data_IF_336818685629
#
_entry.id   IF_336818685629
#
_cell.length_a   1.000
_cell.length_b   1.000
_cell.length_c   1.000
_cell.angle_alpha   90.00
_cell.angle_beta   90.00
_cell.angle_gamma   90.00
#
_symmetry.space_group_name_H-M   'P 1'
#
loop_
_entity.id
_entity.type
_entity.pdbx_description
1 polymer ?
#
# COMPACT_ATOMS: atom_id res chain seq x y z
N UNK A 1 -30.22 -56.42 43.32
CA UNK A 1 -29.73 -57.20 42.01
C UNK A 1 -30.27 -55.88 40.48
N UNK A 2 -31.95 -55.83 40.69
CA UNK A 2 -32.66 -54.88 39.31
C UNK A 2 -32.41 -53.33 39.94
N UNK A 3 -32.40 -53.07 40.70
CA UNK A 3 -32.05 -51.65 41.43
C UNK A 3 -30.58 -51.40 41.13
N UNK A 4 -30.03 -51.92 41.61
CA UNK A 4 -28.53 -51.62 41.55
C UNK A 4 -28.01 -51.22 39.29
N UNK A 5 -28.86 -52.46 38.91
CA UNK A 5 -28.59 -52.63 37.09
C UNK A 5 -29.19 -50.79 37.01
N UNK A 6 -30.50 -50.41 37.30
CA UNK A 6 -31.19 -48.89 37.05
C UNK A 6 -30.65 -48.27 37.57
N UNK A 7 -29.47 -48.01 38.51
CA UNK A 7 -28.86 -46.63 39.07
C UNK A 7 -27.46 -46.77 38.00
N UNK A 8 -26.97 -48.09 37.94
CA UNK A 8 -25.75 -48.02 36.88
C UNK A 8 -26.17 -47.48 35.65
N UNK A 9 -27.47 -47.91 35.01
CA UNK A 9 -28.27 -47.18 33.43
C UNK A 9 -28.44 -45.93 33.67
N UNK A 10 -28.78 -45.42 34.70
CA UNK A 10 -28.78 -43.89 35.50
C UNK A 10 -27.87 -42.99 34.98
N UNK A 11 -26.31 -43.68 35.68
CA UNK A 11 -25.39 -43.11 35.86
C UNK A 11 -24.66 -43.54 34.15
N UNK A 12 -24.85 -43.88 33.52
CA UNK A 12 -24.59 -43.88 31.84
C UNK A 12 -25.16 -43.21 31.49
N UNK A 13 -26.04 -42.50 31.93
CA UNK A 13 -27.25 -41.75 30.53
C UNK A 13 -26.72 -40.74 31.22
N UNK A 14 -26.67 -39.91 32.38
CA UNK A 14 -26.08 -38.67 33.16
C UNK A 14 -24.51 -38.53 32.18
N UNK A 15 -24.03 -39.36 32.20
CA UNK A 15 -22.54 -39.68 31.82
C UNK A 15 -22.53 -39.26 30.43
N UNK A 16 -23.00 -40.00 29.70
CA UNK A 16 -23.27 -39.93 28.17
C UNK A 16 -24.12 -38.43 27.41
N UNK A 17 -25.22 -37.79 28.29
CA UNK A 17 -25.54 -36.69 28.57
C UNK A 17 -24.22 -35.36 28.64
N UNK A 18 -24.01 -35.60 29.19
CA UNK A 18 -22.27 -34.70 29.31
C UNK A 18 -21.87 -34.68 28.54
N UNK A 19 -20.86 -36.37 28.31
CA UNK A 19 -20.31 -35.86 27.07
C UNK A 19 -20.76 -35.66 26.11
N UNK A 20 -21.60 -35.39 25.45
CA UNK A 20 -22.90 -35.65 24.03
C UNK A 20 -23.23 -34.13 24.32
N UNK A 21 -23.27 -33.27 25.30
CA UNK A 21 -23.40 -31.91 25.74
C UNK A 21 -22.00 -30.86 25.27
N UNK A 22 -20.86 -31.45 25.82
CA UNK A 22 -19.78 -31.23 25.36
C UNK A 22 -18.99 -31.34 23.84
N UNK A 23 -19.56 -32.61 23.06
CA UNK A 23 -19.41 -32.71 21.95
C UNK A 23 -20.04 -31.75 20.91
N UNK A 24 -21.55 -31.48 21.43
CA UNK A 24 -22.03 -30.04 20.64
C UNK A 24 -21.51 -28.99 20.73
N UNK A 25 -21.24 -29.13 21.75
CA UNK A 25 -20.32 -27.41 22.02
C UNK A 25 -19.00 -27.16 21.27
N UNK A 26 -18.82 -28.25 21.34
CA UNK A 26 -17.00 -27.91 20.66
C UNK A 26 -17.34 -28.32 18.83
N UNK A 27 -18.55 -28.79 18.24
CA UNK A 27 -19.09 -28.13 17.19
C UNK A 27 -19.44 -26.95 16.80
N UNK A 28 -20.18 -27.00 17.71
CA UNK A 28 -20.67 -25.00 17.52
C UNK A 28 -19.72 -24.45 17.56
N UNK A 29 -18.31 -24.57 18.56
CA UNK A 29 -17.65 -23.66 18.83
C UNK A 29 -16.48 -23.61 17.54
N UNK A 30 -16.51 -24.89 16.85
CA UNK A 30 -15.36 -25.36 15.26
C UNK A 30 -16.32 -24.37 14.28
N UNK A 31 -17.98 -24.30 14.16
CA UNK A 31 -18.30 -23.78 13.07
C UNK A 31 -18.33 -21.98 13.15
N UNK A 32 -18.70 -21.91 14.14
CA UNK A 32 -18.22 -20.53 14.68
C UNK A 32 -16.94 -19.67 14.29
N UNK A 33 -16.04 -20.34 14.73
CA UNK A 33 -14.19 -20.25 14.65
C UNK A 33 -14.09 -20.18 12.38
N UNK A 34 -14.53 -21.07 11.98
CA UNK A 34 -14.70 -21.26 10.90
C UNK A 34 -15.34 -19.89 9.65
N UNK A 35 -16.69 -19.47 10.29
CA UNK A 35 -17.31 -18.55 10.52
C UNK A 35 -16.79 -17.04 10.31
N UNK A 36 -15.75 -16.99 11.53
CA UNK A 36 -14.95 -15.90 11.84
C UNK A 36 -13.76 -15.68 10.71
N UNK A 37 -13.44 -17.10 10.95
CA UNK A 37 -11.86 -17.14 10.06
C UNK A 37 -12.50 -16.34 8.77
N UNK A 38 -13.33 -17.11 8.29
CA UNK A 38 -13.68 -17.06 6.69
C UNK A 38 -14.52 -15.19 6.82
N UNK A 39 -15.28 -14.57 7.50
CA UNK A 39 -15.39 -12.80 7.85
C UNK A 39 -14.17 -12.31 7.81
N UNK A 40 -13.13 -12.54 8.20
CA UNK A 40 -12.17 -11.71 8.37
C UNK A 40 -10.58 -11.97 6.80
N UNK A 41 -11.17 -13.54 6.50
CA UNK A 41 -9.93 -13.20 5.49
C UNK A 41 -10.70 -12.83 4.17
N UNK A 42 -12.08 -12.90 4.23
CA UNK A 42 -13.29 -11.99 3.26
C UNK A 42 -12.65 -10.67 3.32
N UNK A 43 -12.79 -9.77 4.44
CA UNK A 43 -12.50 -8.31 4.19
C UNK A 43 -10.77 -8.19 4.16
N UNK A 44 -10.28 -9.65 4.82
CA UNK A 44 -8.85 -8.84 3.83
C UNK A 44 -8.37 -8.82 2.60
N UNK A 45 -9.34 -9.90 1.81
CA UNK A 45 -9.07 -9.59 0.67
C UNK A 45 -9.71 -8.09 -0.11
N UNK A 46 -10.41 -7.54 0.40
CA UNK A 46 -10.94 -6.29 0.19
C UNK A 46 -10.02 -5.51 0.80
N UNK A 47 -9.30 -5.36 1.89
CA UNK A 47 -8.46 -4.44 2.06
C UNK A 47 -7.35 -4.85 1.04
N UNK A 48 -6.78 -5.66 0.76
CA UNK A 48 -5.85 -5.86 0.04
C UNK A 48 -5.74 -5.31 -1.47
N UNK A 49 -7.20 -5.48 -2.14
CA UNK A 49 -7.43 -4.99 -3.45
C UNK A 49 -7.46 -3.92 -3.22
N UNK A 50 -8.05 -2.95 -2.12
CA UNK A 50 -7.90 -1.52 -2.01
C UNK A 50 -6.26 -1.22 -1.95
N UNK A 51 -5.59 -1.68 -1.90
CA UNK A 51 -3.82 -1.48 -1.19
C UNK A 51 -2.90 -1.87 -2.87
N UNK A 52 -3.69 -2.64 -3.12
CA UNK A 52 -3.44 -3.25 -4.83
C UNK A 52 -3.38 -2.07 -5.92
N UNK A 53 -4.81 -1.26 -5.46
CA UNK A 53 -5.30 -0.07 -6.19
C UNK A 53 -3.83 1.07 -6.51
N UNK A 54 -4.30 1.06 -4.58
CA UNK A 54 -3.45 2.65 -4.20
C UNK A 54 -2.27 2.47 -4.97
N UNK A 55 -1.68 0.93 -5.00
CA UNK A 55 -0.16 1.16 -5.41
C UNK A 55 -0.05 1.43 -7.09
N UNK A 56 -1.05 0.86 -7.54
CA UNK A 56 -1.02 0.92 -9.06
C UNK A 56 -1.18 2.68 -9.60
N UNK A 57 -2.29 2.98 -8.56
CA UNK A 57 -2.39 4.84 -8.86
C UNK A 57 -0.92 5.10 -8.83
N UNK A 58 0.03 4.72 -7.06
CA UNK A 58 1.23 5.70 -7.08
C UNK A 58 2.00 5.21 -8.28
N UNK A 59 2.27 4.00 -8.71
CA UNK A 59 3.07 3.87 -9.99
C UNK A 59 2.67 4.42 -11.29
N UNK A 60 1.78 5.06 -11.29
CA UNK A 60 1.18 5.86 -12.91
C UNK A 60 1.67 6.99 -12.30
N UNK A 61 1.73 7.59 -11.21
CA UNK A 61 2.38 9.08 -11.02
C UNK A 61 3.56 9.33 -10.82
N UNK A 62 4.28 7.97 -10.38
CA UNK A 62 5.48 7.97 -11.05
C UNK A 62 6.44 7.65 -12.01
N UNK A 63 5.47 7.15 -13.09
CA UNK A 63 5.43 7.33 -14.36
C UNK A 63 5.51 8.69 -15.04
N UNK A 64 4.53 8.81 -14.96
CA UNK A 64 4.28 10.18 -15.31
C UNK A 64 5.42 10.95 -14.80
N UNK A 65 5.48 11.78 -13.56
CA UNK A 65 7.18 12.10 -13.26
C UNK A 65 8.19 12.03 -13.61
N UNK A 66 8.22 10.87 -13.68
CA UNK A 66 9.59 10.62 -15.15
C UNK A 66 9.97 10.98 -16.22
N UNK A 67 8.65 10.66 -17.01
CA UNK A 67 8.30 11.14 -18.47
C UNK A 67 8.98 13.13 -18.31
N UNK A 68 8.21 13.73 -17.45
CA UNK A 68 8.27 14.47 -17.23
C UNK A 68 9.64 15.16 -17.24
N UNK A 69 10.43 14.19 -16.41
CA UNK A 69 12.13 15.04 -15.89
C UNK A 69 12.76 14.32 -16.99
N UNK A 70 12.12 13.02 -17.60
CA UNK A 70 13.16 13.12 -19.03
C UNK A 70 12.97 14.61 -20.36
N UNK A 71 11.30 14.91 -20.36
CA UNK A 71 11.49 15.89 -20.99
C UNK A 71 12.41 17.15 -20.91
N UNK A 72 11.82 17.69 -19.24
CA UNK A 72 13.01 18.58 -18.49
C UNK A 72 14.88 18.73 -19.47
N UNK A 73 15.02 17.26 -18.93
CA UNK A 73 16.61 17.03 -19.32
C UNK A 73 16.92 17.20 -20.75
N UNK A 74 16.53 16.55 -21.13
CA UNK A 74 16.36 17.11 -22.79
C UNK A 74 16.65 17.90 -23.25
N UNK A 75 15.34 18.80 -23.06
CA UNK A 75 15.39 20.19 -23.20
C UNK A 75 16.44 21.11 -22.38
N UNK A 76 16.90 20.79 -21.31
CA UNK A 76 18.30 21.24 -20.40
C UNK A 76 19.77 20.86 -21.70
N UNK A 77 19.92 19.73 -21.95
CA UNK A 77 20.43 19.28 -23.25
C UNK A 77 20.43 19.77 -24.25
N UNK A 78 19.80 20.18 -24.90
CA UNK A 78 19.01 21.34 -26.11
C UNK A 78 19.77 22.56 -25.84
N UNK A 79 20.18 22.74 -24.97
CA UNK A 79 20.10 24.48 -24.34
C UNK A 79 18.94 25.02 -24.41
N UNK A 80 17.32 24.38 -23.82
CA UNK A 80 16.71 25.09 -23.95
C UNK A 80 15.92 25.54 -24.95
N UNK A 81 15.83 24.66 -26.18
CA UNK A 81 15.50 24.77 -27.45
C UNK A 81 14.01 24.01 -27.80
N UNK A 82 13.62 22.90 -26.76
CA UNK A 82 12.65 21.82 -27.31
C UNK A 82 11.62 22.70 -26.62
N UNK A 83 11.32 23.38 -25.59
CA UNK A 83 10.51 23.65 -24.81
C UNK A 83 10.20 25.09 -24.57
N UNK A 84 8.99 26.05 -24.35
CA UNK A 84 9.14 27.23 -23.82
C UNK A 84 9.02 27.38 -22.33
N UNK A 85 9.49 28.55 -21.68
CA UNK A 85 10.11 28.27 -20.27
C UNK A 85 8.21 28.14 -19.56
N UNK A 86 7.06 28.43 -19.95
CA UNK A 86 5.90 28.16 -19.76
C UNK A 86 5.72 26.75 -19.35
N UNK A 87 6.17 25.98 -21.08
CA UNK A 87 6.21 24.80 -20.65
C UNK A 87 6.71 23.65 -19.94
N UNK A 88 7.87 24.73 -19.53
CA UNK A 88 9.00 23.96 -18.35
C UNK A 88 8.32 24.11 -17.20
N UNK A 89 7.32 25.54 -16.68
CA UNK A 89 7.34 25.20 -15.46
C UNK A 89 6.17 24.90 -15.22
N UNK A 90 5.50 24.38 -15.90
CA UNK A 90 4.26 24.03 -15.89
C UNK A 90 4.01 22.15 -15.77
N UNK A 91 5.70 21.68 -16.55
CA UNK A 91 5.38 20.00 -16.28
C UNK A 91 6.53 19.98 -15.18
N UNK A 92 7.01 21.30 -14.96
CA UNK A 92 8.16 21.11 -13.41
C UNK A 92 6.88 20.85 -12.22
N UNK A 93 5.81 21.78 -11.98
CA UNK A 93 4.98 21.68 -10.95
C UNK A 93 3.78 20.09 -11.50
N UNK A 94 4.31 19.41 -12.06
CA UNK A 94 3.40 18.55 -12.08
C UNK A 94 4.51 16.89 -11.70
N UNK A 95 6.00 17.39 -11.74
CA UNK A 95 6.67 16.13 -11.28
C UNK A 95 6.52 16.02 -9.96
N UNK A 96 6.07 15.27 -9.28
CA UNK A 96 5.70 14.06 -8.15
C UNK A 96 6.10 12.97 -7.59
N UNK A 97 6.95 12.79 -6.77
CA UNK A 97 7.94 11.51 -6.59
C UNK A 97 7.80 11.24 -4.63
N UNK A 98 7.10 12.34 -3.85
CA UNK A 98 6.73 11.63 -2.74
C UNK A 98 5.25 11.87 -2.46
N UNK A 99 5.30 10.71 -3.06
CA UNK A 99 3.59 10.32 -2.79
C UNK A 99 4.11 8.91 -1.74
N UNK A 100 3.61 8.25 -0.72
CA UNK A 100 4.06 7.15 0.15
C UNK A 100 2.49 6.32 0.31
N UNK A 101 2.80 5.05 -0.14
CA UNK A 101 2.12 4.33 -0.21
C UNK A 101 1.64 3.72 1.56
N UNK A 102 -0.04 3.61 1.72
CA UNK A 102 -0.19 3.94 3.17
C UNK A 102 -0.80 2.46 3.22
N UNK A 103 -0.45 0.58 3.65
CA UNK A 103 -1.12 -0.51 3.98
C UNK A 103 -1.93 -0.16 4.95
N UNK A 104 -3.34 -0.47 4.58
CA UNK A 104 -4.26 -0.88 5.77
C UNK A 104 -4.46 -2.12 6.02
N UNK A 105 -3.53 -2.02 7.46
CA UNK A 105 -3.36 -2.98 8.27
C UNK A 105 -4.46 -3.54 9.09
N UNK A 106 -5.73 -2.76 9.38
CA UNK A 106 -6.56 -2.97 10.17
C UNK A 106 -7.15 -4.03 10.27
N UNK A 107 -7.26 -5.08 9.60
CA UNK A 107 -8.13 -6.01 9.59
C UNK A 107 -7.22 -7.59 9.38
N UNK A 108 -5.44 -7.37 9.33
CA UNK A 108 -4.11 -8.22 9.84
C UNK A 108 -4.61 -7.71 11.06
N UNK A 109 -4.37 -6.59 11.99
CA UNK A 109 -4.42 -6.38 13.48
C UNK A 109 -5.75 -7.29 14.11
N UNK A 110 -6.64 -7.19 13.74
CA UNK A 110 -7.93 -7.96 13.68
C UNK A 110 -7.99 -9.50 13.69
N UNK A 111 -7.03 -9.95 12.99
CA UNK A 111 -6.69 -11.43 12.76
C UNK A 111 -6.06 -12.28 13.77
N UNK A 112 -4.92 -11.22 13.68
CA UNK A 112 -3.90 -11.57 14.55
C UNK A 112 -4.31 -11.66 16.17
N UNK A 113 -5.08 -10.13 16.54
CA UNK A 113 -5.76 -9.98 18.21
C UNK A 113 -7.18 -10.73 18.44
N UNK A 114 -7.66 -11.89 17.40
CA UNK A 114 -8.98 -12.21 17.68
C UNK A 114 -8.61 -14.10 18.10
N UNK A 115 -7.31 -14.06 17.43
CA UNK A 115 -6.93 -15.67 17.58
C UNK A 115 -6.86 -15.94 15.95
N UNK A 116 -7.98 -15.16 14.66
CA UNK A 116 -8.20 -16.04 13.84
C UNK A 116 -7.28 -16.18 13.25
N UNK A 117 -6.33 -15.67 13.22
CA UNK A 117 -4.88 -15.78 12.41
C UNK A 117 -4.77 -17.27 12.15
N UNK A 118 -4.98 -18.22 13.45
CA UNK A 118 -4.09 -19.45 13.64
C UNK A 118 -4.72 -20.44 12.96
N UNK A 119 -6.36 -20.06 12.74
CA UNK A 119 -7.46 -20.59 12.14
C UNK A 119 -6.75 -20.90 10.75
N UNK A 120 -6.56 -19.83 9.80
CA UNK A 120 -6.08 -20.02 8.51
C UNK A 120 -5.01 -21.23 8.52
N UNK A 121 -5.57 -21.91 7.51
CA UNK A 121 -5.30 -23.66 7.15
C UNK A 121 -3.76 -23.19 6.57
N UNK A 122 -3.68 -22.24 5.37
CA UNK A 122 -2.55 -22.05 4.34
C UNK A 122 -1.94 -21.71 5.16
N UNK A 123 -0.64 -22.31 5.40
CA UNK A 123 0.85 -21.87 5.67
C UNK A 123 1.51 -21.05 4.81
N UNK A 124 1.39 -20.82 3.66
CA UNK A 124 1.79 -19.86 3.14
C UNK A 124 1.11 -18.84 2.85
N UNK A 125 0.09 -18.63 2.69
CA UNK A 125 -0.75 -17.46 3.32
C UNK A 125 -0.60 -16.91 4.61
N UNK A 126 -0.49 -17.85 5.59
CA UNK A 126 0.41 -16.97 7.13
C UNK A 126 1.56 -16.41 6.81
N UNK A 127 2.31 -16.83 6.27
CA UNK A 127 3.90 -16.48 5.99
C UNK A 127 4.09 -14.87 5.33
N UNK A 128 2.91 -15.11 4.06
CA UNK A 128 3.29 -14.11 3.18
C UNK A 128 2.59 -12.59 3.67
N UNK A 129 1.67 -12.47 4.63
CA UNK A 129 0.83 -11.63 5.46
C UNK A 129 1.90 -11.35 6.86
N UNK A 130 2.82 -12.40 7.46
CA UNK A 130 4.09 -11.97 8.09
C UNK A 130 4.93 -10.79 7.51
N UNK A 131 5.46 -11.79 6.17
CA UNK A 131 6.28 -10.64 5.88
C UNK A 131 5.85 -9.37 4.96
N UNK A 132 4.44 -9.50 4.71
CA UNK A 132 4.19 -8.01 4.23
C UNK A 132 4.01 -7.02 5.52
N UNK A 133 3.26 -7.47 6.34
CA UNK A 133 3.20 -6.28 7.34
C UNK A 133 3.84 -5.94 8.34
N UNK A 134 5.15 -7.37 8.04
CA UNK A 134 6.30 -6.81 9.30
C UNK A 134 7.45 -6.50 8.64
N UNK A 135 7.76 -6.98 7.51
CA UNK A 135 9.08 -6.49 7.15
C UNK A 135 9.07 -5.42 5.64
N UNK A 136 7.60 -5.92 4.69
CA UNK A 136 7.81 -5.17 3.56
C UNK A 136 7.08 -3.76 4.10
N UNK A 137 6.70 -3.60 5.26
CA UNK A 137 5.87 -2.43 5.52
C UNK A 137 6.70 -1.51 6.36
N UNK A 138 7.94 -1.95 7.13
CA UNK A 138 8.70 -1.42 7.70
C UNK A 138 9.58 -0.55 6.47
N UNK A 139 9.92 -1.55 5.27
CA UNK A 139 11.09 -0.60 4.50
C UNK A 139 10.34 0.10 3.44
N UNK A 140 9.24 0.05 3.19
CA UNK A 140 7.73 0.90 2.33
C UNK A 140 8.27 1.94 3.55
N UNK A 141 8.25 1.93 4.78
CA UNK A 141 7.74 3.32 5.96
C UNK A 141 9.45 3.83 5.69
N UNK A 142 10.81 3.44 5.63
CA UNK A 142 11.91 3.78 5.84
C UNK A 142 12.43 4.67 4.28
N UNK A 143 12.10 3.42 3.24
CA UNK A 143 12.10 4.41 2.11
C UNK A 143 11.34 5.66 1.43
N UNK A 144 10.05 5.64 1.82
CA UNK A 144 8.78 6.97 2.30
C UNK A 144 9.57 7.91 2.62
N UNK A 145 9.74 7.53 4.08
CA UNK A 145 10.06 8.85 4.60
C UNK A 145 11.48 9.35 3.89
N UNK A 146 12.48 9.04 3.57
CA UNK A 146 13.81 9.16 2.64
C UNK A 146 13.08 10.06 1.61
N UNK A 147 12.36 9.40 0.97
CA UNK A 147 11.94 10.68 -0.42
C UNK A 147 11.23 11.46 0.12
N UNK A 148 10.40 11.47 0.71
CA UNK A 148 9.52 12.67 1.42
C UNK A 148 10.68 13.85 1.57
N UNK A 149 11.79 12.86 2.75
CA UNK A 149 12.36 14.36 3.10
C UNK A 149 13.13 14.99 1.64
N UNK A 150 13.44 14.43 0.66
CA UNK A 150 14.16 14.43 -0.69
C UNK A 150 13.01 15.54 -1.25
N UNK A 151 11.60 14.97 -1.49
CA UNK A 151 10.18 15.97 -2.00
C UNK A 151 9.93 17.34 -1.45
N UNK A 152 10.98 17.20 -0.22
CA UNK A 152 10.66 18.76 0.30
C UNK A 152 11.56 19.61 -0.02
N UNK A 153 12.86 19.46 -0.76
CA UNK A 153 13.77 20.29 -1.33
C UNK A 153 13.80 20.23 -2.76
N UNK A 154 13.11 19.26 -3.34
CA UNK A 154 13.07 19.14 -4.91
C UNK A 154 11.60 20.08 -5.06
N UNK A 155 10.65 20.19 -4.28
CA UNK A 155 9.81 21.48 -4.73
C UNK A 155 10.17 23.19 -3.80
N UNK A 156 10.94 22.61 -3.18
CA UNK A 156 11.40 23.95 -2.19
C UNK A 156 12.37 24.89 -3.16
N UNK A 157 13.15 24.34 -4.00
CA UNK A 157 14.05 25.15 -5.13
C UNK A 157 13.65 25.37 -6.34
N UNK A 158 12.87 24.99 -6.54
CA UNK A 158 12.05 25.30 -7.81
C UNK A 158 11.28 26.73 -7.42
N UNK A 159 10.32 26.75 -6.26
CA UNK A 159 9.93 27.63 -5.55
C UNK A 159 10.54 29.08 -5.60
N UNK A 160 12.08 28.83 -4.96
CA UNK A 160 12.49 30.13 -5.11
C UNK A 160 13.51 30.44 -6.49
N UNK A 161 13.86 29.61 -6.78
CA UNK A 161 14.56 30.14 -8.58
C UNK A 161 13.42 30.74 -9.56
N UNK A 162 12.33 30.28 -9.77
CA UNK A 162 11.18 30.49 -10.76
C UNK A 162 10.04 30.89 -10.69
N UNK A 163 10.15 31.58 -9.40
CA UNK A 163 8.81 32.36 -8.89
C UNK A 163 7.49 32.19 -9.31
N UNK A 164 7.43 30.96 -9.05
CA UNK A 164 6.02 30.49 -8.99
C UNK A 164 4.84 30.95 -8.74
N UNK A 165 3.35 30.86 -9.27
CA UNK A 165 2.47 31.50 -8.41
C UNK A 165 1.30 30.48 -9.51
N UNK A 166 0.98 29.34 -8.37
CA UNK A 166 -0.33 28.35 -8.84
C UNK A 166 -1.49 28.74 -8.00
N UNK A 167 -2.64 28.25 -9.36
CA UNK A 167 -3.85 27.86 -8.52
C UNK A 167 -4.08 26.71 -8.12
N UNK A 168 -4.77 26.25 -7.11
CA UNK A 168 -4.92 24.71 -6.73
C UNK A 168 -6.51 24.50 -7.15
N UNK A 169 -6.99 23.14 -7.64
CA UNK A 169 -7.73 22.70 -8.62
C UNK A 169 -7.81 21.43 -7.22
N UNK A 170 -8.60 20.99 -6.15
CA UNK A 170 -9.43 20.25 -5.35
C UNK A 170 -9.75 19.38 -6.06
N UNK A 171 -10.82 19.22 -7.01
CA UNK A 171 -11.38 18.19 -7.84
C UNK A 171 -10.84 17.19 -8.69
N UNK A 172 -8.99 17.95 -9.05
CA UNK A 172 -8.74 17.33 -10.13
C UNK A 172 -7.24 16.58 -9.55
N UNK A 173 -7.24 15.06 -9.55
CA UNK A 173 -5.90 14.43 -8.84
C UNK A 173 -6.13 13.48 -8.21
N UNK A 174 -5.43 12.33 -8.16
CA UNK A 174 -5.56 11.06 -7.49
C UNK A 174 -5.17 11.07 -5.86
N UNK A 175 -4.21 11.67 -5.41
CA UNK A 175 -4.15 12.32 -4.02
C UNK A 175 -4.30 13.17 -3.43
N UNK A 176 -3.67 14.41 -4.33
CA UNK A 176 -3.93 16.01 -3.93
C UNK A 176 -4.28 16.53 -5.13
N UNK A 177 -5.06 17.27 -5.19
CA UNK A 177 -5.63 18.41 -6.15
C UNK A 177 -4.35 18.98 -7.08
N UNK A 178 -4.58 19.42 -8.32
CA UNK A 178 -3.69 19.69 -8.92
C UNK A 178 -3.09 21.29 -9.09
N UNK A 179 -2.27 21.70 -9.59
CA UNK A 179 -1.36 23.08 -9.46
C UNK A 179 -2.04 23.45 -10.85
N UNK A 180 -2.19 24.66 -10.91
CA UNK A 180 -2.68 25.08 -12.53
C UNK A 180 -2.00 26.68 -12.07
N UNK A 181 -0.76 26.40 -12.94
CA UNK A 181 0.15 27.61 -13.40
C UNK A 181 -0.68 28.78 -13.66
N UNK A 182 -0.60 29.99 -12.81
CA UNK A 182 -0.87 31.32 -12.85
C UNK A 182 -0.60 32.37 -13.12
N UNK A 183 1.37 32.09 -13.10
CA UNK A 183 2.60 33.48 -13.35
C UNK A 183 3.97 32.89 -13.12
N UNK A 184 5.07 32.91 -13.31
CA UNK A 184 6.52 32.85 -13.03
C UNK A 184 7.16 33.65 -13.96
N UNK A 185 8.20 33.54 -12.92
CA UNK A 185 9.65 34.44 -13.62
C UNK A 185 11.05 33.59 -13.91
N UNK A 186 10.89 33.08 -15.31
CA UNK A 186 11.99 31.85 -15.54
C UNK A 186 13.27 32.34 -15.70
N UNK A 187 14.36 31.54 -14.35
CA UNK A 187 15.83 31.55 -14.07
C UNK A 187 16.43 30.69 -14.86
N UNK A 188 16.61 30.93 -16.69
CA UNK A 188 17.37 30.18 -17.67
C UNK A 188 18.71 29.61 -16.77
N UNK A 189 19.42 30.75 -16.41
CA UNK A 189 20.77 30.58 -15.75
C UNK A 189 20.81 28.82 -14.90
N UNK A 190 19.88 29.19 -14.47
CA UNK A 190 19.41 28.29 -12.79
C UNK A 190 19.09 26.71 -13.79
N UNK A 191 18.24 27.09 -14.64
CA UNK A 191 17.44 26.06 -15.61
C UNK A 191 18.50 25.17 -16.18
N UNK A 192 19.37 25.58 -16.66
CA UNK A 192 20.67 25.08 -17.48
C UNK A 192 21.50 24.48 -16.33
N UNK A 193 21.77 24.91 -15.46
CA UNK A 193 22.61 24.39 -14.34
C UNK A 193 22.87 23.40 -14.20
N UNK A 194 24.10 22.33 -13.55
CA UNK A 194 24.35 20.83 -12.84
C UNK A 194 23.78 21.12 -11.71
N UNK A 195 23.30 21.81 -11.00
CA UNK A 195 22.36 21.82 -9.79
C UNK A 195 21.04 21.54 -10.38
N UNK A 196 20.64 22.29 -11.11
CA UNK A 196 19.20 21.68 -11.40
C UNK A 196 18.94 20.78 -12.06
N UNK A 197 20.09 20.17 -13.12
CA UNK A 197 20.05 19.17 -13.73
C UNK A 197 20.31 17.61 -12.64
N UNK A 198 21.18 17.97 -11.40
CA UNK A 198 21.59 17.33 -10.94
C UNK A 198 20.05 16.91 -9.41
N UNK A 199 19.87 17.88 -9.12
CA UNK A 199 17.74 17.48 -8.69
C UNK A 199 17.06 16.75 -10.02
N UNK A 200 16.83 17.25 -11.18
CA UNK A 200 16.08 16.03 -11.85
C UNK A 200 16.65 14.37 -11.23
N UNK A 201 17.77 14.33 -11.85
CA UNK A 201 18.63 12.99 -12.19
C UNK A 201 18.05 12.39 -10.41
N UNK A 202 18.67 13.12 -9.00
CA UNK A 202 17.72 12.73 -7.72
C UNK A 202 16.32 12.62 -8.11
N UNK A 203 15.76 12.92 -8.68
CA UNK A 203 14.22 12.55 -8.22
C UNK A 203 13.94 11.91 -9.28
N UNK A 204 14.59 11.45 -10.13
CA UNK A 204 14.85 10.10 -10.95
C UNK A 204 14.89 8.94 -10.45
N UNK A 205 15.94 9.10 -9.53
CA UNK A 205 16.46 7.95 -8.88
C UNK A 205 15.79 7.64 -7.90
N UNK A 206 15.04 8.58 -7.11
CA UNK A 206 14.04 8.10 -6.31
C UNK A 206 12.59 7.70 -6.61
N UNK A 207 12.22 7.96 -7.72
CA UNK A 207 10.88 7.03 -8.50
C UNK A 207 11.04 6.46 -8.97
N UNK A 208 11.94 5.49 -9.54
CA UNK A 208 12.71 4.29 -10.02
C UNK A 208 12.92 3.03 -8.75
N UNK A 209 13.67 4.03 -7.41
CA UNK A 209 14.12 2.91 -6.70
C UNK A 209 12.55 3.11 -5.97
N UNK A 210 11.75 3.61 -5.57
CA UNK A 210 10.30 3.52 -5.18
C UNK A 210 9.59 2.78 -5.87
N UNK A 211 9.21 2.51 -7.37
CA UNK A 211 8.41 2.37 -8.52
C UNK A 211 9.18 0.75 -7.96
N UNK A 212 10.37 0.01 -8.17
CA UNK A 212 10.98 -1.07 -7.46
C UNK A 212 10.49 -1.68 -6.66
N UNK A 213 10.35 -0.71 -5.23
CA UNK A 213 10.27 -1.29 -3.97
C UNK A 213 8.70 -1.64 -3.99
N UNK A 214 7.28 -0.39 -4.68
CA UNK A 214 6.10 -0.65 -4.98
C UNK A 214 5.64 -2.03 -5.42
N UNK A 215 6.56 -2.31 -6.91
CA UNK A 215 6.08 -3.89 -7.31
C UNK A 215 6.61 -4.73 -6.76
N UNK A 216 7.36 -4.63 -5.86
CA UNK A 216 7.52 -5.97 -5.38
C UNK A 216 6.60 -6.49 -3.89
N UNK A 217 6.42 -5.46 -3.72
CA UNK A 217 5.09 -5.33 -2.57
C UNK A 217 3.95 -5.85 -3.66
N UNK A 218 3.35 -4.68 -4.68
CA UNK A 218 1.88 -5.46 -4.73
C UNK A 218 2.34 -6.52 -5.44
N UNK A 219 3.36 -7.42 -5.85
CA UNK A 219 3.48 -8.92 -6.19
C UNK A 219 2.90 -9.97 -4.96
N UNK A 220 3.24 -9.47 -3.73
CA UNK A 220 3.21 -9.93 -2.44
C UNK A 220 1.80 -10.30 -2.07
N UNK A 221 0.99 -8.62 -2.37
CA UNK A 221 -0.40 -8.62 -2.22
C UNK A 221 -1.14 -9.55 -2.88
N UNK A 222 -0.58 -9.39 -4.17
CA UNK A 222 -1.68 -9.91 -5.00
C UNK A 222 -1.54 -11.84 -4.93
N UNK A 223 -0.50 -11.92 -4.74
CA UNK A 223 -0.14 -13.69 -3.87
C UNK A 223 -0.95 -13.64 -2.57
N UNK A 224 -0.78 -13.06 -1.80
CA UNK A 224 -1.86 -12.93 -0.79
C UNK A 224 -3.61 -13.10 -1.26
N UNK A 225 -3.66 -12.35 -1.94
CA UNK A 225 -5.18 -12.39 -2.51
C UNK A 225 -5.59 -13.53 -3.11
N UNK A 226 -4.70 -13.94 -3.65
CA UNK A 226 -4.92 -15.43 -4.44
C UNK A 226 -4.46 -16.88 -3.52
N UNK A 227 -4.24 -16.44 -2.59
CA UNK A 227 -3.94 -17.82 -1.21
C UNK A 227 -5.03 -17.45 -0.32
N UNK A 228 -5.55 -16.30 -0.24
CA UNK A 228 -6.90 -15.95 0.61
C UNK A 228 -7.85 -16.62 0.32
N UNK A 229 -8.02 -16.74 -1.56
CA UNK A 229 -9.34 -16.73 -1.92
C UNK A 229 -9.38 -18.46 -1.84
N UNK A 230 -8.15 -19.12 -2.15
CA UNK A 230 -8.12 -20.29 -1.81
C UNK A 230 -8.20 -20.69 -0.12
N UNK A 231 -8.27 -20.65 0.44
CA UNK A 231 -8.57 -20.46 1.55
C UNK A 231 -10.40 -20.42 2.69
N UNK A 232 -10.80 -19.49 1.37
CA UNK A 232 -12.24 -19.63 1.31
C UNK A 232 -12.79 -20.98 0.87
N UNK A 233 -12.24 -21.58 0.21
CA UNK A 233 -12.96 -22.53 -0.64
C UNK A 233 -12.51 -24.24 0.50
N UNK A 234 -11.52 -24.16 1.00
CA UNK A 234 -10.98 -25.30 2.22
C UNK A 234 -11.92 -25.34 2.88
#
# INVERSE_FOLDING_TARGET
>A
MKENLKYFIEGIVIFASVLFSFYIGNLNDKQSNIKTKNMFVSDLIESLNDDVEQIDNLLDVLNESEQLINLLQNDIESGHQLMSDQTVIDNLIKVEVGFSFFPKDGVYNQLISTGAFELINSIELKNILLEMYGHQNARNFATSNEIDLFNLDFRKIPYEMFRIRFDYDMLNGEFYGSRRLTNFKFDRNFYISNKFYGLLSQAKLYSNMYKRLLRDIQESYKMAISLAKQELVM
#
